data_IF_539593466206
#
_entry.id   IF_539593466206
#
_cell.length_a   1.000
_cell.length_b   1.000
_cell.length_c   1.000
_cell.angle_alpha   90.00
_cell.angle_beta   90.00
_cell.angle_gamma   90.00
#
_symmetry.space_group_name_H-M   'P 1'
#
loop_
_entity.id
_entity.type
_entity.pdbx_description
1 polymer ?
#
# COMPACT_ATOMS: atom_id res chain seq x y z
N UNK A 1 95.05 5.83 -17.71
CA UNK A 1 94.61 4.91 -17.18
C UNK A 1 93.44 5.37 -16.45
N UNK A 2 91.93 5.55 -17.01
CA UNK A 2 91.18 5.37 -16.28
C UNK A 2 89.70 5.16 -16.85
N UNK A 3 89.08 4.10 -16.19
CA UNK A 3 88.00 3.08 -16.78
C UNK A 3 86.77 4.05 -16.74
N UNK A 4 85.71 3.93 -17.92
CA UNK A 4 84.76 4.42 -18.13
C UNK A 4 84.04 3.51 -17.16
N UNK A 5 82.74 4.08 -16.33
CA UNK A 5 81.67 2.88 -15.69
C UNK A 5 80.64 3.57 -16.20
N UNK A 6 79.86 2.93 -17.07
CA UNK A 6 78.79 2.98 -17.17
C UNK A 6 77.58 2.61 -15.91
N UNK A 7 77.05 3.70 -16.07
CA UNK A 7 75.62 3.29 -15.57
C UNK A 7 74.65 2.98 -15.86
N UNK A 8 73.52 2.15 -15.84
CA UNK A 8 72.06 1.59 -16.36
C UNK A 8 71.26 2.49 -15.95
N UNK A 9 70.69 2.59 -17.14
CA UNK A 9 69.20 3.43 -17.42
C UNK A 9 68.17 3.17 -16.06
N UNK A 10 67.43 4.16 -15.04
CA UNK A 10 66.78 3.84 -14.18
C UNK A 10 65.34 4.39 -15.15
N UNK A 11 64.99 2.86 -15.23
CA UNK A 11 63.48 2.99 -15.66
C UNK A 11 62.70 3.65 -14.49
N UNK A 12 62.01 4.76 -14.60
CA UNK A 12 60.75 5.32 -14.02
C UNK A 12 59.77 5.04 -14.23
N UNK A 13 59.89 4.18 -12.85
CA UNK A 13 58.48 3.18 -12.88
C UNK A 13 57.26 4.51 -12.66
N UNK A 14 56.36 4.82 -12.95
CA UNK A 14 55.22 5.46 -13.71
C UNK A 14 54.47 5.02 -12.26
N UNK A 15 53.93 5.63 -11.27
CA UNK A 15 53.60 5.47 -9.95
C UNK A 15 51.55 5.26 -11.22
N UNK A 16 51.20 4.04 -10.71
CA UNK A 16 50.37 3.76 -11.08
C UNK A 16 49.15 4.18 -9.67
N UNK A 17 48.54 5.49 -9.60
CA UNK A 17 47.78 5.81 -8.30
C UNK A 17 46.61 4.66 -8.67
N UNK A 18 46.18 3.73 -7.99
CA UNK A 18 45.32 2.98 -8.12
C UNK A 18 44.16 3.98 -7.53
N UNK A 19 43.27 4.61 -8.49
CA UNK A 19 42.03 5.35 -8.10
C UNK A 19 41.24 4.37 -7.04
N UNK A 20 41.11 3.90 -5.92
CA UNK A 20 40.48 3.46 -5.47
C UNK A 20 38.89 4.02 -5.59
N UNK A 21 38.58 3.56 -6.04
CA UNK A 21 36.73 3.57 -6.36
C UNK A 21 36.25 3.50 -4.95
N UNK A 22 36.12 4.09 -4.41
CA UNK A 22 35.96 4.28 -2.65
C UNK A 22 33.97 4.27 -3.60
N UNK A 23 33.77 3.60 -3.44
CA UNK A 23 31.68 3.16 -3.53
C UNK A 23 31.71 4.01 -2.37
N UNK A 24 30.91 4.93 -1.53
CA UNK A 24 30.75 5.42 -0.31
C UNK A 24 29.23 4.07 -0.27
N UNK A 25 29.74 3.30 0.39
CA UNK A 25 28.62 2.44 0.84
C UNK A 25 28.04 2.85 1.71
N UNK A 26 26.87 3.65 1.08
CA UNK A 26 25.51 4.19 1.92
C UNK A 26 24.71 3.79 2.59
N UNK A 27 25.35 2.97 3.95
CA UNK A 27 24.56 1.65 4.82
C UNK A 27 23.09 2.19 4.66
N UNK A 28 22.28 1.53 4.04
CA UNK A 28 20.85 1.85 3.92
C UNK A 28 20.24 1.04 5.16
N UNK A 29 19.98 2.62 6.00
CA UNK A 29 19.33 2.02 7.22
C UNK A 29 18.01 1.21 6.89
N UNK A 30 18.03 -0.03 6.81
CA UNK A 30 16.76 -0.71 7.03
C UNK A 30 15.75 -0.48 8.48
N UNK A 31 14.46 -0.27 7.77
CA UNK A 31 13.74 0.05 9.22
C UNK A 31 12.34 -0.56 9.07
N UNK A 32 11.60 -1.19 10.27
CA UNK A 32 11.04 -1.96 10.00
C UNK A 32 9.28 -1.11 9.88
N UNK A 33 8.77 -1.87 8.89
CA UNK A 33 7.50 -1.21 8.67
C UNK A 33 6.40 -1.65 9.74
N UNK A 34 5.86 -0.63 10.62
CA UNK A 34 4.85 -1.16 11.60
C UNK A 34 3.69 -0.95 10.58
N UNK A 35 2.23 -1.54 11.42
CA UNK A 35 0.87 -1.72 11.06
C UNK A 35 0.08 -0.25 10.67
N UNK A 36 0.80 0.93 11.48
CA UNK A 36 0.45 1.94 11.37
C UNK A 36 1.39 2.40 10.17
N UNK A 37 2.17 2.03 9.49
CA UNK A 37 2.58 2.78 8.14
C UNK A 37 1.35 3.01 7.07
N UNK A 38 0.48 1.71 6.69
CA UNK A 38 -0.41 1.97 5.88
C UNK A 38 -2.02 2.40 6.78
N UNK A 39 -2.42 2.96 6.41
CA UNK A 39 -3.83 3.73 7.06
C UNK A 39 -4.71 3.68 6.21
N UNK A 40 -5.66 2.62 6.94
CA UNK A 40 -7.64 2.96 5.69
C UNK A 40 -8.83 3.91 6.13
N UNK A 41 -9.16 4.49 5.24
CA UNK A 41 -10.11 5.53 5.37
C UNK A 41 -11.71 4.84 4.18
N UNK A 42 -12.64 4.63 5.11
CA UNK A 42 -13.62 3.82 4.92
C UNK A 42 -14.91 5.35 4.89
N UNK A 43 -15.50 5.45 3.74
CA UNK A 43 -16.33 6.70 3.29
C UNK A 43 -17.84 6.11 4.19
N UNK A 44 -18.12 5.97 5.49
CA UNK A 44 -19.19 5.38 5.90
C UNK A 44 -20.47 6.66 5.85
N UNK A 45 -20.61 7.54 5.14
CA UNK A 45 -21.95 8.19 4.07
C UNK A 45 -21.82 8.04 2.72
N UNK A 46 -21.95 6.80 2.07
CA UNK A 46 -21.54 6.75 0.67
C UNK A 46 -22.84 7.67 -0.32
N UNK A 47 -23.88 7.92 0.41
CA UNK A 47 -25.09 8.96 -0.36
C UNK A 47 -25.03 10.37 0.00
N UNK A 48 -24.75 10.38 0.91
CA UNK A 48 -24.71 11.61 1.46
C UNK A 48 -23.61 12.82 0.26
N UNK A 49 -24.46 14.12 0.88
CA UNK A 49 -23.70 14.91 0.10
C UNK A 49 -21.92 15.45 0.21
N UNK A 50 -21.62 14.91 1.51
CA UNK A 50 -20.36 14.94 1.78
C UNK A 50 -19.85 13.75 2.28
N UNK A 51 -18.50 13.73 2.07
CA UNK A 51 -17.75 12.31 2.17
C UNK A 51 -17.42 12.29 3.80
N UNK A 52 -18.05 11.00 4.55
CA UNK A 52 -17.31 10.91 6.10
C UNK A 52 -16.35 10.14 5.60
N UNK A 53 -15.05 10.50 5.86
CA UNK A 53 -14.06 9.29 6.11
C UNK A 53 -13.85 8.72 7.90
N UNK A 54 -13.91 8.00 7.96
CA UNK A 54 -14.04 7.07 9.37
C UNK A 54 -12.48 6.18 9.25
N UNK A 55 -11.93 5.94 10.19
CA UNK A 55 -10.45 5.33 10.08
C UNK A 55 -11.20 3.77 10.45
N UNK A 56 -10.78 3.04 9.53
CA UNK A 56 -10.75 1.71 9.13
C UNK A 56 -9.52 0.79 10.02
N UNK A 57 -9.63 0.41 11.43
CA UNK A 57 -8.77 0.18 12.56
C UNK A 57 -9.52 0.17 13.94
N UNK A 58 -10.02 1.00 13.84
CA UNK A 58 -11.08 0.47 15.70
C UNK A 58 -11.57 -0.89 15.51
N UNK A 59 -11.03 -1.57 16.38
CA UNK A 59 -11.83 -3.37 16.59
C UNK A 59 -11.11 -3.86 15.65
N UNK A 60 -10.49 -3.40 14.73
CA UNK A 60 -9.67 -4.52 13.15
C UNK A 60 -9.06 -5.58 13.99
N UNK A 61 -9.04 -6.84 13.93
CA UNK A 61 -7.95 -7.84 14.09
C UNK A 61 -7.41 -8.49 13.31
N UNK A 62 -7.87 -8.43 12.29
CA UNK A 62 -6.97 -8.96 11.26
C UNK A 62 -7.78 -7.95 9.77
N UNK A 63 -7.26 -7.74 8.74
CA UNK A 63 -6.92 -7.12 7.54
C UNK A 63 -5.99 -7.96 6.44
N UNK A 64 -6.78 -8.70 5.26
CA UNK A 64 -5.80 -9.29 4.63
C UNK A 64 -5.96 -8.77 3.18
N UNK A 65 -5.13 -8.38 2.94
CA UNK A 65 -5.16 -7.48 1.03
C UNK A 65 -4.53 -8.84 0.00
N UNK A 66 -5.73 -9.11 -0.89
CA UNK A 66 -5.65 -10.33 -1.71
C UNK A 66 -5.30 -9.20 -3.12
N UNK A 67 -4.26 -9.29 -4.03
CA UNK A 67 -4.22 -8.42 -5.32
C UNK A 67 -5.00 -9.23 -6.21
N UNK A 68 -4.97 -10.86 -6.29
CA UNK A 68 -5.88 -11.31 -7.30
C UNK A 68 -5.30 -11.38 -8.63
N UNK A 69 -4.12 -11.33 -8.96
CA UNK A 69 -3.59 -11.54 -9.97
C UNK A 69 -3.96 -12.15 -11.26
N UNK A 70 -4.65 -11.38 -12.33
CA UNK A 70 -5.18 -12.35 -13.18
C UNK A 70 -3.70 -12.29 -14.43
N UNK A 71 -3.13 -13.97 -14.64
CA UNK A 71 -1.90 -14.29 -15.65
C UNK A 71 -3.02 -14.73 -16.67
N UNK A 72 -1.97 -14.86 -18.09
CA UNK A 72 -2.26 -15.22 -19.19
C UNK A 72 -0.75 -15.71 -19.26
N UNK A 73 -0.82 -17.26 -20.06
CA UNK A 73 0.26 -17.85 -20.35
C UNK A 73 0.13 -17.78 -21.94
N UNK A 74 1.40 -17.61 -22.65
CA UNK A 74 1.26 -17.81 -23.70
C UNK A 74 2.53 -19.01 -24.20
N UNK A 75 2.52 -19.65 -25.15
CA UNK A 75 3.76 -20.45 -25.29
C UNK A 75 3.71 -20.57 -26.67
N UNK A 76 4.47 -20.07 -27.20
CA UNK A 76 5.06 -20.12 -28.98
C UNK A 76 5.81 -20.87 -29.63
N UNK A 77 6.04 -21.49 -30.45
CA UNK A 77 6.30 -22.38 -31.23
C UNK A 77 7.81 -23.03 -31.18
N UNK A 78 8.44 -21.16 -31.44
CA UNK A 78 9.63 -21.37 -31.57
C UNK A 78 10.47 -21.51 -30.23
N UNK A 79 9.68 -21.54 -29.05
CA UNK A 79 10.52 -21.12 -28.06
C UNK A 79 9.84 -22.28 -26.87
N UNK A 80 11.05 -22.68 -26.31
CA UNK A 80 10.81 -23.96 -25.24
C UNK A 80 10.04 -23.59 -23.64
N UNK A 81 9.96 -22.10 -23.57
CA UNK A 81 9.60 -21.77 -21.82
C UNK A 81 8.11 -20.85 -22.70
N UNK A 82 7.57 -21.00 -21.88
CA UNK A 82 6.01 -20.17 -21.60
C UNK A 82 6.60 -19.15 -21.15
N UNK A 83 5.73 -18.00 -21.80
CA UNK A 83 5.92 -16.19 -21.09
C UNK A 83 4.54 -16.01 -20.55
N UNK A 84 4.67 -15.75 -19.60
CA UNK A 84 3.84 -15.08 -18.48
C UNK A 84 3.65 -13.60 -18.53
N UNK A 85 2.15 -13.38 -18.83
CA UNK A 85 1.66 -11.75 -18.39
C UNK A 85 0.66 -12.00 -17.23
N UNK A 86 0.51 -10.27 -16.63
CA UNK A 86 -0.45 -10.42 -15.59
C UNK A 86 -1.24 -8.84 -16.45
N UNK A 87 -2.30 -9.56 -16.80
CA UNK A 87 -3.36 -8.80 -17.14
C UNK A 87 -4.28 -7.99 -16.85
N UNK A 88 -4.09 -8.18 -15.01
CA UNK A 88 -4.67 -7.04 -14.05
C UNK A 88 -4.83 -7.46 -12.78
N UNK A 89 -5.51 -6.96 -12.22
CA UNK A 89 -5.98 -7.37 -10.43
C UNK A 89 -7.02 -7.22 -10.26
N UNK A 90 -7.59 -8.18 -9.17
CA UNK A 90 -8.93 -8.87 -8.72
C UNK A 90 -9.02 -8.31 -7.06
N UNK A 91 -8.35 -7.04 -6.79
CA UNK A 91 -8.20 -6.49 -5.15
C UNK A 91 -9.28 -6.77 -4.85
N UNK A 92 -9.18 -7.39 -3.27
CA UNK A 92 -10.16 -7.50 -1.90
C UNK A 92 -9.47 -7.23 -0.90
N UNK A 93 -10.20 -7.42 0.07
CA UNK A 93 -9.99 -7.51 1.06
C UNK A 93 -10.95 -7.72 2.44
N UNK A 94 -10.74 -9.30 3.15
CA UNK A 94 -10.77 -10.19 4.23
C UNK A 94 -10.61 -9.42 5.51
N UNK A 95 -11.95 -9.03 6.41
CA UNK A 95 -11.62 -8.11 7.22
C UNK A 95 -12.63 -8.75 8.63
N UNK A 96 -11.58 -8.92 9.48
CA UNK A 96 -12.31 -9.16 11.10
C UNK A 96 -12.39 -8.31 11.68
N UNK A 97 -13.60 -7.68 12.66
CA UNK A 97 -13.47 -6.73 13.13
C UNK A 97 -14.31 -7.28 15.10
N UNK A 98 -13.98 -7.08 15.76
CA UNK A 98 -14.86 -6.72 16.76
C UNK A 98 -16.10 -5.82 16.96
N UNK A 99 -17.02 -5.83 17.06
CA UNK A 99 -18.22 -5.01 17.11
C UNK A 99 -17.91 -3.98 18.70
N UNK A 100 -17.94 -2.93 17.78
CA UNK A 100 -17.56 -1.57 18.99
C UNK A 100 -18.95 -0.52 18.77
N UNK A 101 -19.16 -0.52 19.42
CA UNK A 101 -20.37 0.59 19.84
C UNK A 101 -19.81 1.85 20.04
N UNK A 102 -20.71 2.90 18.78
CA UNK A 102 -19.69 4.27 18.19
C UNK A 102 -19.16 3.93 17.83
N UNK A 103 -18.18 3.13 17.09
CA UNK A 103 -17.60 3.29 16.02
C UNK A 103 -18.27 2.98 14.63
N UNK A 104 -17.86 4.27 14.07
CA UNK A 104 -18.77 4.49 12.68
C UNK A 104 -18.69 3.65 11.63
N UNK A 105 -17.57 2.99 11.46
CA UNK A 105 -17.34 1.90 10.78
C UNK A 105 -17.57 0.72 10.62
N UNK A 106 -17.81 0.58 12.50
CA UNK A 106 -18.78 -0.83 12.52
C UNK A 106 -20.77 -0.19 12.60
N UNK A 107 -21.01 1.02 12.86
CA UNK A 107 -21.91 1.34 12.85
C UNK A 107 -22.62 1.29 11.29
N UNK A 108 -22.14 1.38 10.22
CA UNK A 108 -22.45 1.75 9.30
C UNK A 108 -22.22 -0.31 8.47
N UNK A 109 -21.48 -0.92 8.62
CA UNK A 109 -21.55 -2.43 8.34
C UNK A 109 -22.53 -3.26 8.94
N UNK A 110 -22.63 -2.74 10.36
CA UNK A 110 -24.29 -3.21 11.05
C UNK A 110 -25.70 -3.15 10.22
N UNK A 111 -25.76 -1.35 9.85
CA UNK A 111 -26.53 -1.23 9.25
C UNK A 111 -26.99 -1.83 7.95
N UNK A 112 -25.84 -2.65 6.66
CA UNK A 112 -25.52 -2.70 5.87
C UNK A 112 -26.07 -4.35 6.05
N UNK A 113 -25.75 -5.12 7.01
CA UNK A 113 -26.11 -6.28 7.52
C UNK A 113 -27.44 -6.38 8.50
N UNK A 114 -28.13 -6.06 9.01
CA UNK A 114 -29.51 -5.79 9.84
C UNK A 114 -30.90 -5.03 8.69
N UNK A 115 -30.12 -4.51 7.85
CA UNK A 115 -30.97 -4.17 6.87
C UNK A 115 -30.80 -5.12 5.20
N UNK A 116 -29.88 -6.12 5.44
CA UNK A 116 -29.41 -7.37 4.33
C UNK A 116 -29.43 -5.93 3.18
N UNK A 117 -28.86 -4.95 3.12
CA UNK A 117 -28.65 -4.13 1.50
C UNK A 117 -27.94 -4.76 0.62
N UNK A 118 -28.25 -4.62 -0.88
CA UNK A 118 -28.23 -5.16 -1.78
C UNK A 118 -27.51 -4.14 -2.87
N UNK A 119 -26.89 -4.84 -4.02
CA UNK A 119 -26.41 -4.01 -5.19
C UNK A 119 -25.77 -2.37 -4.69
N UNK A 120 -26.40 -1.54 -5.47
CA UNK A 120 -25.44 -0.45 -5.02
C UNK A 120 -25.65 0.07 -3.69
N UNK A 121 -26.73 -0.21 -2.78
CA UNK A 121 -25.98 -0.12 -1.65
C UNK A 121 -25.28 -0.42 -0.81
N UNK A 122 -24.53 -1.39 -0.99
CA UNK A 122 -23.30 -1.68 -0.59
C UNK A 122 -21.76 -0.77 -1.62
N UNK A 123 -21.72 -0.30 -1.96
CA UNK A 123 -21.10 0.40 -3.04
C UNK A 123 -20.48 1.86 -1.79
N UNK A 124 -19.44 2.28 -2.01
CA UNK A 124 -18.60 3.14 -0.91
C UNK A 124 -17.38 2.95 -1.63
N UNK A 125 -16.29 4.28 -0.93
CA UNK A 125 -14.98 4.79 -1.01
C UNK A 125 -14.28 4.20 0.19
N UNK A 126 -12.77 3.77 -0.85
CA UNK A 126 -12.13 3.04 0.32
C UNK A 126 -10.50 4.03 0.16
N UNK A 127 -10.13 5.24 0.97
CA UNK A 127 -8.74 5.32 0.94
C UNK A 127 -7.71 4.92 1.60
N UNK A 128 -6.95 4.20 0.97
CA UNK A 128 -5.51 3.98 1.42
C UNK A 128 -4.38 5.10 1.28
N UNK A 129 -3.74 5.41 2.65
CA UNK A 129 -2.76 6.25 3.00
C UNK A 129 -1.29 5.22 3.11
N UNK A 130 -0.41 6.23 2.74
CA UNK A 130 0.91 5.22 2.76
C UNK A 130 1.58 5.95 3.63
N UNK A 131 1.97 6.17 5.00
CA UNK A 131 2.48 7.41 5.51
C UNK A 131 3.95 6.61 5.85
N UNK A 132 4.60 5.94 5.17
CA UNK A 132 6.18 5.73 4.84
C UNK A 132 6.26 6.45 3.26
N UNK A 133 5.57 6.64 2.85
CA UNK A 133 5.38 7.49 1.26
C UNK A 133 5.47 8.66 1.62
N UNK A 134 6.51 9.62 2.04
CA UNK A 134 5.72 11.02 2.41
C UNK A 134 6.84 12.00 1.19
N UNK A 135 6.36 12.90 0.89
CA UNK A 135 6.95 14.07 -0.07
C UNK A 135 7.27 15.31 1.55
N UNK A 136 8.88 15.07 1.30
CA UNK A 136 9.47 15.95 2.52
C UNK A 136 9.89 17.45 2.12
N UNK A 137 9.37 17.72 0.93
CA UNK A 137 10.10 18.97 0.25
C UNK A 137 8.96 20.22 0.75
N UNK A 138 7.83 20.00 1.47
CA UNK A 138 6.77 20.73 1.60
C UNK A 138 6.27 20.74 3.56
N UNK A 139 5.82 22.19 3.50
CA UNK A 139 5.62 22.41 5.11
C UNK A 139 4.95 22.02 5.39
N UNK A 140 3.59 21.26 5.12
CA UNK A 140 2.80 19.85 5.24
C UNK A 140 3.11 18.82 4.89
N UNK A 141 3.14 18.19 5.57
CA UNK A 141 3.65 16.60 4.85
C UNK A 141 2.69 15.77 3.86
N UNK A 142 2.83 15.24 2.55
CA UNK A 142 1.45 15.07 2.19
C UNK A 142 2.30 13.35 1.66
N UNK A 143 1.29 12.51 1.72
CA UNK A 143 1.04 11.12 1.84
C UNK A 143 1.07 10.34 0.39
N UNK A 144 1.57 9.60 0.14
CA UNK A 144 0.99 8.94 -1.23
C UNK A 144 -0.05 8.01 -0.67
N UNK A 145 -1.18 8.05 -1.77
CA UNK A 145 -2.71 7.41 -1.46
C UNK A 145 -3.23 6.80 -2.60
N UNK A 146 -4.07 6.34 -2.38
CA UNK A 146 -4.84 5.52 -3.55
C UNK A 146 -6.48 5.38 -2.97
N UNK A 147 -7.20 6.09 -3.77
CA UNK A 147 -8.92 5.96 -3.63
C UNK A 147 -9.18 5.05 -4.50
N UNK A 148 -10.39 3.89 -3.96
CA UNK A 148 -10.82 3.13 -4.52
C UNK A 148 -12.45 3.16 -4.38
N UNK A 149 -13.09 2.94 -6.00
CA UNK A 149 -14.52 2.31 -5.20
C UNK A 149 -14.49 1.24 -5.24
N UNK A 150 -15.53 0.31 -4.05
CA UNK A 150 -15.74 -0.72 -3.25
C UNK A 150 -16.71 -1.00 -3.12
N UNK A 151 -17.20 -2.63 -2.93
CA UNK A 151 -18.41 -3.15 -2.43
C UNK A 151 -18.09 -3.90 -1.17
N UNK A 152 -18.91 -3.31 -0.01
CA UNK A 152 -18.29 -3.92 1.12
C UNK A 152 -19.66 -5.27 1.10
N UNK A 153 -19.01 -6.53 1.05
CA UNK A 153 -20.31 -7.56 1.22
C UNK A 153 -19.45 -7.84 2.66
N UNK A 154 -21.14 -7.57 3.31
CA UNK A 154 -21.34 -8.85 4.58
C UNK A 154 -20.96 -10.14 5.11
N UNK A 155 -19.91 -10.75 5.53
CA UNK A 155 -20.03 -12.53 5.37
C UNK A 155 -20.49 -13.22 6.58
N UNK A 156 -20.19 -12.09 7.73
CA UNK A 156 -20.74 -13.27 8.84
C UNK A 156 -20.22 -12.85 10.17
N UNK A 157 -21.37 -13.06 11.19
CA UNK A 157 -21.16 -12.55 12.55
C UNK A 157 -20.90 -13.74 13.68
N UNK A 158 -20.28 -13.47 14.91
CA UNK A 158 -19.99 -14.70 15.94
C UNK A 158 -19.99 -13.94 16.95
N UNK A 159 -20.88 -15.19 17.53
CA UNK A 159 -21.45 -14.84 18.72
C UNK A 159 -20.94 -16.02 19.53
N UNK A 160 -20.08 -15.93 20.71
CA UNK A 160 -19.53 -17.28 21.50
C UNK A 160 -19.30 -16.46 22.98
N UNK A 161 -19.65 -17.51 23.61
CA UNK A 161 -19.97 -17.42 25.66
C UNK A 161 -19.12 -17.09 25.86
N UNK A 162 -18.64 -15.33 26.38
CA UNK A 162 -17.63 -14.79 27.03
C UNK A 162 -16.81 -14.32 26.19
N UNK A 163 -16.91 -14.12 25.10
CA UNK A 163 -16.16 -13.09 23.81
C UNK A 163 -16.96 -11.80 23.64
N UNK A 164 -16.15 -10.92 22.81
CA UNK A 164 -17.30 -9.90 22.04
C UNK A 164 -18.00 -10.19 20.86
N UNK A 165 -18.48 -9.67 20.61
CA UNK A 165 -19.20 -10.21 19.43
C UNK A 165 -18.02 -9.92 18.09
N UNK A 166 -17.84 -10.69 17.38
CA UNK A 166 -17.00 -10.18 16.01
C UNK A 166 -17.78 -10.06 14.70
N UNK A 167 -17.59 -9.81 13.89
CA UNK A 167 -18.02 -9.51 12.09
C UNK A 167 -16.94 -10.10 11.45
N UNK A 168 -17.27 -10.45 10.44
CA UNK A 168 -16.78 -10.49 8.92
C UNK A 168 -17.38 -10.16 7.96
N UNK A 169 -16.62 -9.43 7.32
CA UNK A 169 -17.06 -8.68 5.95
C UNK A 169 -15.78 -8.69 4.93
N UNK A 170 -15.99 -8.26 3.64
CA UNK A 170 -14.92 -8.22 2.74
C UNK A 170 -15.10 -7.07 2.19
N UNK A 171 -14.28 -6.58 1.55
CA UNK A 171 -14.12 -5.24 0.88
C UNK A 171 -13.56 -5.65 -0.73
N UNK A 172 -14.06 -5.72 -1.75
CA UNK A 172 -13.52 -5.82 -3.35
C UNK A 172 -13.71 -4.72 -4.34
N UNK A 173 -12.69 -4.29 -4.53
CA UNK A 173 -12.30 -3.00 -5.59
C UNK A 173 -13.55 -3.31 -6.80
N UNK A 174 -13.40 -2.18 -7.12
CA UNK A 174 -14.51 -1.73 -8.40
C UNK A 174 -13.64 -0.92 -9.48
N UNK A 175 -13.10 -1.74 -10.57
CA UNK A 175 -12.56 -0.91 -11.18
C UNK A 175 -10.64 -0.01 -10.84
N UNK A 176 -10.49 0.55 -11.60
CA UNK A 176 -9.16 0.77 -11.37
C UNK A 176 -8.87 2.05 -10.16
N UNK A 177 -8.10 1.93 -9.23
CA UNK A 177 -7.59 2.95 -8.64
C UNK A 177 -7.59 4.60 -8.94
N UNK A 178 -7.73 5.92 -8.44
CA UNK A 178 -7.84 7.02 -8.75
C UNK A 178 -6.07 7.04 -7.39
N UNK A 179 -4.74 7.42 -8.20
CA UNK A 179 -3.69 7.98 -7.26
C UNK A 179 -3.97 9.34 -7.54
N UNK A 180 -3.19 9.56 -6.01
CA UNK A 180 -3.00 11.00 -5.46
C UNK A 180 -1.91 11.05 -4.20
N UNK A 181 -2.34 12.06 -3.57
CA UNK A 181 -1.45 12.60 -2.22
C UNK A 181 -2.90 12.51 -1.28
N UNK A 182 -2.63 12.50 0.16
CA UNK A 182 -3.42 12.88 1.36
C UNK A 182 -2.73 13.94 2.04
N UNK A 183 -2.91 14.81 2.61
CA UNK A 183 -2.66 15.84 3.65
C UNK A 183 -3.95 15.54 4.77
N UNK A 184 -3.24 15.66 5.97
CA UNK A 184 -4.06 15.47 7.43
C UNK A 184 -4.80 17.24 8.06
N UNK A 185 -6.22 17.12 8.52
CA UNK A 185 -6.20 18.30 9.02
C UNK A 185 -7.22 17.63 10.30
N UNK A 186 -6.41 18.02 11.42
CA UNK A 186 -7.35 17.66 12.36
C UNK A 186 -7.57 15.90 12.56
N UNK A 187 -6.53 14.96 12.00
CA UNK A 187 -7.05 13.96 11.85
C UNK A 187 -7.43 13.65 11.04
N UNK A 188 -8.45 14.12 9.97
CA UNK A 188 -9.09 13.84 8.89
C UNK A 188 -8.41 14.24 7.69
N UNK A 189 -8.22 13.13 6.59
CA UNK A 189 -7.97 13.44 5.30
C UNK A 189 -8.47 13.81 4.29
N UNK A 190 -7.75 14.74 3.88
CA UNK A 190 -7.90 15.37 2.37
C UNK A 190 -7.34 14.59 0.97
N UNK A 191 -7.97 13.90 0.16
CA UNK A 191 -7.34 13.38 -0.57
C UNK A 191 -7.31 14.81 -1.90
N UNK A 192 -6.10 14.19 -2.77
CA UNK A 192 -5.81 15.43 -3.76
C UNK A 192 -5.66 14.43 -4.75
N UNK A 193 -6.25 14.52 -5.79
CA UNK A 193 -5.83 13.43 -7.45
C UNK A 193 -4.57 13.64 -7.80
N UNK A 194 -3.91 13.29 -8.35
CA UNK A 194 -2.46 13.18 -9.08
C UNK A 194 -2.97 13.59 -10.81
N UNK A 195 -2.75 14.87 -11.31
CA UNK A 195 -3.02 15.00 -12.81
C UNK A 195 -1.76 14.31 -13.06
N UNK A 196 -2.15 13.68 -14.01
CA UNK A 196 -1.45 12.83 -15.39
C UNK A 196 -0.92 14.11 -16.07
#
# INVERSE_FOLDING_TARGET
>A
KTVANDTPNEISLLNLESEENTMADTEVKLERLNNTAKVNFLNTTPTGTSKTWSILGKGVTSKENSYGAKTTDEHWIIEENERHSVDGYALGSDIEQVALKGDPVFTYIDDLMYRMKKGTALETELLEVFKYRVSETESTPKYDARLFKVLVVPDSDTLEGGTALKIKYKIQVQGDPTFGTVTFASGLPTFTEETA
#
